data_IF_556577719379
#
_entry.id   IF_556577719379
#
_cell.length_a   1.000
_cell.length_b   1.000
_cell.length_c   1.000
_cell.angle_alpha   90.00
_cell.angle_beta   90.00
_cell.angle_gamma   90.00
#
_symmetry.space_group_name_H-M   'P 1'
#
loop_
_entity.id
_entity.type
_entity.pdbx_description
1 polymer ?
#
# COMPACT_ATOMS: atom_id res chain seq x y z
N UNK A 1 -6.47 34.69 -11.17
CA UNK A 1 -5.23 33.70 -10.45
C UNK A 1 -5.44 32.15 -10.81
N UNK A 2 -5.08 32.20 -11.64
CA UNK A 2 -5.11 30.42 -12.69
C UNK A 2 -4.86 29.52 -10.96
N UNK A 3 -5.48 29.04 -10.01
CA UNK A 3 -5.58 27.86 -9.88
C UNK A 3 -4.93 26.95 -10.14
N UNK A 4 -3.74 26.46 -10.20
CA UNK A 4 -3.25 25.44 -11.20
C UNK A 4 -3.73 23.91 -10.56
N UNK A 5 -4.98 23.70 -10.58
CA UNK A 5 -5.06 21.98 -10.45
C UNK A 5 -4.48 21.21 -10.89
N UNK A 6 -4.28 20.68 -9.96
CA UNK A 6 -3.15 18.91 -9.94
C UNK A 6 -3.86 18.35 -10.91
N UNK A 7 -3.04 17.33 -11.98
CA UNK A 7 -3.56 16.99 -13.36
C UNK A 7 -4.54 15.73 -12.99
N UNK A 8 -4.30 14.76 -11.59
CA UNK A 8 -5.22 13.90 -11.45
C UNK A 8 -6.25 14.32 -10.57
N UNK A 9 -6.41 15.68 -9.86
CA UNK A 9 -7.68 15.93 -9.37
C UNK A 9 -8.48 16.30 -10.92
N UNK A 10 -8.00 17.33 -11.78
CA UNK A 10 -8.30 17.48 -13.09
C UNK A 10 -9.34 16.70 -13.65
N UNK A 11 -8.27 15.34 -13.87
CA UNK A 11 -8.74 13.63 -14.61
C UNK A 11 -10.34 13.72 -13.58
N UNK A 12 -9.92 13.70 -12.43
CA UNK A 12 -11.26 13.09 -11.24
C UNK A 12 -12.67 14.26 -11.94
N UNK A 13 -12.23 15.00 -11.25
CA UNK A 13 -13.41 16.79 -12.50
C UNK A 13 -14.30 16.10 -13.32
N UNK A 14 -13.09 15.87 -14.62
CA UNK A 14 -13.63 14.98 -15.84
C UNK A 14 -14.82 14.06 -15.55
N UNK A 15 -14.26 13.18 -14.51
CA UNK A 15 -15.15 12.16 -13.83
C UNK A 15 -16.47 12.37 -13.40
N UNK A 16 -16.10 13.43 -12.50
CA UNK A 16 -17.74 13.97 -11.99
C UNK A 16 -18.58 14.28 -12.85
N UNK A 17 -18.01 14.90 -14.08
CA UNK A 17 -19.15 15.20 -15.38
C UNK A 17 -19.43 14.30 -16.35
N UNK A 18 -19.40 13.22 -15.68
CA UNK A 18 -19.69 11.67 -16.60
C UNK A 18 -18.52 11.27 -17.43
N UNK A 19 -16.95 11.53 -17.61
CA UNK A 19 -16.17 11.25 -18.83
C UNK A 19 -15.64 9.67 -18.02
N UNK A 20 -16.20 8.63 -18.71
CA UNK A 20 -15.57 7.18 -18.41
C UNK A 20 -13.95 7.11 -18.69
N UNK A 21 -13.64 8.05 -19.98
CA UNK A 21 -12.16 7.65 -20.13
C UNK A 21 -10.96 8.59 -19.17
N UNK A 22 -11.59 9.32 -18.55
CA UNK A 22 -11.07 10.18 -17.38
C UNK A 22 -10.38 9.25 -16.47
N UNK A 23 -11.85 8.24 -16.23
CA UNK A 23 -11.46 7.57 -15.24
C UNK A 23 -10.89 5.99 -15.71
N UNK A 24 -10.54 5.97 -16.99
CA UNK A 24 -9.83 4.86 -17.09
C UNK A 24 -8.53 4.86 -17.02
N UNK A 25 -8.21 6.20 -17.15
CA UNK A 25 -6.80 6.77 -16.76
C UNK A 25 -5.92 6.72 -15.37
N UNK A 26 -7.11 7.57 -14.31
CA UNK A 26 -6.89 7.11 -13.25
C UNK A 26 -7.08 5.96 -12.57
N UNK A 27 -7.73 4.71 -12.95
CA UNK A 27 -7.35 3.74 -13.08
C UNK A 27 -6.08 2.86 -13.56
N UNK A 28 -5.70 3.14 -14.62
CA UNK A 28 -4.61 2.15 -15.20
C UNK A 28 -3.40 2.93 -14.46
N UNK A 29 -3.40 4.50 -13.97
CA UNK A 29 -1.96 4.99 -13.21
C UNK A 29 -1.91 4.82 -11.82
N UNK A 30 -3.54 3.76 -11.19
CA UNK A 30 -3.25 3.76 -9.93
C UNK A 30 -3.55 2.19 -9.52
N UNK A 31 -3.90 1.35 -10.05
CA UNK A 31 -4.08 -0.10 -10.21
C UNK A 31 -3.07 -0.85 -9.06
N UNK A 32 -1.97 -0.52 -9.90
CA UNK A 32 -0.97 -1.45 -9.14
C UNK A 32 -0.52 -0.51 -7.92
N UNK A 33 0.05 0.88 -8.00
CA UNK A 33 0.06 1.22 -6.58
C UNK A 33 -0.57 0.53 -5.58
N UNK A 34 -2.51 0.96 -5.26
CA UNK A 34 -3.11 0.37 -4.65
C UNK A 34 -3.10 -0.88 -3.98
N UNK A 35 -2.81 -1.42 -5.29
CA UNK A 35 -3.05 -3.63 -4.92
C UNK A 35 -1.73 -3.42 -4.48
N UNK A 36 -0.60 -2.88 -4.61
CA UNK A 36 0.45 -3.15 -3.67
C UNK A 36 0.66 -2.14 -2.28
N UNK A 37 0.17 -1.63 -2.03
CA UNK A 37 -0.15 -0.82 -0.71
C UNK A 37 -1.24 -1.98 0.28
N UNK A 38 -2.30 -1.87 -0.29
CA UNK A 38 -3.36 -3.22 0.02
C UNK A 38 -2.79 -4.53 0.35
N UNK A 39 -2.56 -4.82 -0.62
CA UNK A 39 -1.03 -6.34 -0.58
C UNK A 39 -0.43 -6.52 0.74
N UNK A 40 0.32 -5.58 1.11
CA UNK A 40 1.24 -5.05 2.16
C UNK A 40 0.56 -4.95 3.12
N UNK A 41 -0.69 -4.33 3.52
CA UNK A 41 -1.46 -4.30 4.47
C UNK A 41 -2.43 -5.12 5.53
N UNK A 42 -2.67 -6.04 4.39
CA UNK A 42 -3.90 -7.81 4.57
C UNK A 42 -2.85 -8.31 4.40
N UNK A 43 -1.54 -8.81 3.79
CA UNK A 43 -0.85 -9.82 3.78
C UNK A 43 -1.24 -10.67 2.87
N UNK A 44 -2.55 -10.58 2.11
CA UNK A 44 -3.27 -11.26 1.14
C UNK A 44 -3.21 -10.55 -0.39
N UNK A 45 -2.46 -11.02 -1.23
CA UNK A 45 -2.47 -10.51 -2.67
C UNK A 45 -3.99 -10.93 -3.29
N UNK A 46 -4.26 -12.04 -3.27
CA UNK A 46 -6.12 -12.33 -3.76
C UNK A 46 -6.67 -10.76 -3.07
N UNK A 47 -6.95 -11.17 -1.83
CA UNK A 47 -7.99 -10.20 -1.82
C UNK A 47 -7.16 -8.61 -1.66
N UNK A 48 -5.95 -8.61 -1.87
CA UNK A 48 -6.10 -7.43 -2.26
C UNK A 48 -6.35 -7.11 -3.83
N UNK A 49 -6.53 -7.50 -4.53
CA UNK A 49 -6.89 -7.55 -6.12
C UNK A 49 -8.47 -6.98 -5.61
N UNK A 50 -9.63 -7.71 -5.31
CA UNK A 50 -10.80 -7.26 -5.20
C UNK A 50 -11.23 -6.34 -4.03
N UNK A 51 -10.15 -6.40 -3.09
CA UNK A 51 -10.46 -4.64 -2.57
C UNK A 51 -9.99 -3.62 -3.53
N UNK A 52 -8.87 -3.46 -4.20
CA UNK A 52 -8.92 -2.74 -5.15
C UNK A 52 -9.74 -2.23 -6.43
N UNK A 53 -10.16 -3.43 -6.53
CA UNK A 53 -11.40 -3.10 -7.68
C UNK A 53 -12.50 -2.53 -6.62
N UNK A 54 -12.88 -2.52 -5.45
CA UNK A 54 -13.77 -1.98 -4.60
C UNK A 54 -13.35 -0.57 -4.48
N UNK A 55 -12.05 -0.06 -4.13
CA UNK A 55 -11.99 1.24 -4.26
C UNK A 55 -12.44 2.29 -5.25
N UNK A 56 -11.78 1.30 -6.26
CA UNK A 56 -12.47 1.94 -7.38
C UNK A 56 -13.70 2.12 -7.77
N UNK A 57 -14.43 1.17 -7.61
CA UNK A 57 -15.69 1.43 -7.27
C UNK A 57 -16.15 2.29 -6.20
N UNK A 58 -15.58 2.68 -5.28
CA UNK A 58 -16.10 3.52 -4.25
C UNK A 58 -15.26 4.76 -4.53
N UNK A 59 -14.51 5.06 -5.43
CA UNK A 59 -14.16 6.32 -6.15
C UNK A 59 -14.90 7.02 -6.94
N UNK A 60 -15.22 6.00 -8.13
CA UNK A 60 -16.74 6.34 -8.99
C UNK A 60 -17.77 6.74 -8.35
N UNK A 61 -17.83 6.02 -7.82
CA UNK A 61 -19.87 6.38 -6.66
C UNK A 61 -20.04 7.67 -6.25
N UNK A 62 -18.45 7.95 -5.46
CA UNK A 62 -18.12 8.99 -4.58
C UNK A 62 -17.86 10.34 -5.55
N UNK A 63 -17.54 10.10 -6.62
CA UNK A 63 -16.82 11.33 -7.67
C UNK A 63 -18.10 12.74 -7.48
N UNK A 64 -19.30 12.09 -7.29
CA UNK A 64 -19.61 13.57 -7.40
C UNK A 64 -19.97 14.06 -5.87
N UNK A 65 -19.36 13.76 -5.33
CA UNK A 65 -18.54 14.90 -3.90
C UNK A 65 -17.25 15.07 -4.19
N UNK A 66 -16.80 14.56 -4.88
CA UNK A 66 -15.29 15.50 -5.10
C UNK A 66 -15.00 16.37 -5.00
N UNK A 67 -13.82 16.98 -4.26
CA UNK A 67 -13.33 18.20 -4.24
C UNK A 67 -11.84 18.01 -4.20
N UNK A 68 -11.61 19.11 -4.85
CA UNK A 68 -10.45 19.52 -5.49
C UNK A 68 -9.41 20.47 -4.25
N UNK A 69 -9.63 20.08 -3.41
CA UNK A 69 -9.06 20.39 -1.72
C UNK A 69 -8.14 19.96 -1.54
N UNK A 70 -7.24 18.82 -2.30
CA UNK A 70 -6.37 17.84 -1.81
C UNK A 70 -6.34 17.60 -2.76
N UNK A 71 -4.87 16.39 -3.22
CA UNK A 71 -4.69 16.00 -4.16
C UNK A 71 -5.32 14.60 -4.41
N UNK A 72 -5.42 14.28 -5.51
CA UNK A 72 -6.55 12.76 -6.19
C UNK A 72 -5.88 11.68 -5.75
N UNK A 73 -4.59 11.43 -5.05
CA UNK A 73 -4.06 10.24 -4.44
C UNK A 73 -3.77 10.41 -2.71
N UNK A 74 -4.01 11.95 -2.56
CA UNK A 74 -4.23 11.37 -1.06
C UNK A 74 -5.63 11.17 -0.42
N UNK A 75 -6.96 11.77 -1.64
CA UNK A 75 -7.88 10.98 -1.58
C UNK A 75 -8.21 9.32 -1.72
N UNK A 76 -7.71 9.17 -2.38
CA UNK A 76 -7.83 7.60 -3.17
C UNK A 76 -7.26 6.87 -2.00
N UNK A 77 -6.21 7.39 -1.72
CA UNK A 77 -5.25 5.92 -0.33
C UNK A 77 -6.35 6.25 0.34
N UNK A 78 -6.73 7.33 1.60
CA UNK A 78 -7.72 7.29 1.97
C UNK A 78 -9.17 6.45 1.94
N UNK A 79 -9.52 6.15 0.75
CA UNK A 79 -10.55 5.01 0.34
C UNK A 79 -9.99 3.79 1.10
N UNK A 80 -8.62 3.96 0.09
CA UNK A 80 -7.89 2.49 0.26
C UNK A 80 -7.21 1.85 1.86
N UNK A 81 -7.34 2.77 2.82
CA UNK A 81 -7.23 2.93 4.06
C UNK A 81 -8.37 2.41 4.72
N UNK A 82 -9.21 3.06 4.33
CA UNK A 82 -10.45 3.03 5.33
C UNK A 82 -11.48 1.39 4.82
N UNK A 83 -10.97 1.12 3.82
CA UNK A 83 -11.69 -0.66 3.13
C UNK A 83 -10.58 -1.25 3.79
N UNK A 84 -9.32 -1.26 3.62
CA UNK A 84 -8.20 -2.12 4.45
C UNK A 84 -8.53 -1.95 6.44
N UNK A 85 -8.55 -0.91 6.72
CA UNK A 85 -9.37 -1.19 8.23
C UNK A 85 -10.15 -1.79 8.42
N UNK A 86 -11.65 -1.80 7.55
CA UNK A 86 -12.54 -2.75 7.62
C UNK A 86 -12.43 -4.24 7.69
N UNK A 87 -12.18 -4.47 6.69
CA UNK A 87 -11.49 -5.75 6.08
C UNK A 87 -10.52 -6.41 7.33
N UNK A 88 -9.31 -5.59 7.98
CA UNK A 88 -8.90 -6.20 9.77
C UNK A 88 -9.83 -6.50 10.43
N UNK A 89 -10.50 -5.16 10.45
CA UNK A 89 -11.64 -5.68 11.39
C UNK A 89 -13.31 -6.47 11.59
N UNK A 90 -13.37 -7.05 9.95
CA UNK A 90 -14.46 -8.04 9.46
C UNK A 90 -13.40 -9.15 10.13
N UNK A 91 -12.16 -9.27 9.95
CA UNK A 91 -11.34 -10.52 9.93
C UNK A 91 -11.07 -10.81 11.31
N UNK A 92 -10.68 -9.76 12.21
CA UNK A 92 -10.82 -9.98 14.02
C UNK A 92 -12.09 -10.38 14.29
N UNK A 93 -13.29 -9.72 13.59
CA UNK A 93 -14.61 -10.34 14.83
C UNK A 93 -15.14 -11.76 13.69
N UNK A 94 -14.58 -12.04 12.76
CA UNK A 94 -14.90 -13.77 12.50
C UNK A 94 -13.93 -14.61 11.83
N UNK A 95 -13.35 -14.98 12.94
CA UNK A 95 -12.01 -15.90 12.57
C UNK A 95 -12.11 -17.15 12.09
N UNK A 96 -13.98 -17.27 11.98
CA UNK A 96 -13.93 -18.82 11.26
C UNK A 96 -14.05 -18.79 9.82
N UNK A 97 -14.19 -17.38 9.53
CA UNK A 97 -14.55 -17.85 7.83
C UNK A 97 -13.25 -17.06 6.73
N UNK A 98 -12.14 -16.69 7.93
CA UNK A 98 -11.17 -16.67 7.39
C UNK A 98 -9.98 -17.90 7.17
N UNK A 99 -10.35 -18.94 8.01
CA UNK A 99 -9.97 -19.89 7.75
C UNK A 99 -9.98 -21.10 6.63
N UNK A 100 -11.53 -20.64 6.32
CA UNK A 100 -11.29 -21.25 4.80
C UNK A 100 -10.53 -20.55 3.19
N UNK A 101 -10.34 -19.67 3.88
CA UNK A 101 -9.54 -18.63 2.85
C UNK A 101 -7.63 -18.90 2.86
N UNK A 102 -7.10 -19.45 3.91
CA UNK A 102 -5.77 -19.59 4.60
C UNK A 102 -5.30 -21.21 4.24
N UNK A 103 -6.03 -21.87 3.52
CA UNK A 103 -5.49 -23.27 3.37
C UNK A 103 -4.96 -23.61 1.85
N UNK A 104 -5.03 -22.57 1.32
CA UNK A 104 -4.45 -22.17 -0.37
C UNK A 104 -3.15 -22.44 -0.27
N UNK A 105 -2.05 -23.21 0.70
CA UNK A 105 -0.69 -23.49 -0.19
C UNK A 105 0.12 -21.98 0.25
N UNK A 106 1.00 -21.99 1.22
CA UNK A 106 2.05 -20.97 1.41
C UNK A 106 3.03 -21.18 0.35
N UNK A 107 2.57 -21.19 -1.29
CA UNK A 107 3.73 -20.87 -2.23
C UNK A 107 3.97 -19.63 -2.30
N UNK A 108 5.09 -19.54 -2.30
CA UNK A 108 5.63 -17.85 -1.90
C UNK A 108 4.91 -16.93 -3.12
N UNK A 109 4.82 -15.94 -2.57
CA UNK A 109 4.14 -14.83 -3.45
C UNK A 109 4.99 -14.42 -4.72
N UNK A 110 4.62 -14.61 -5.62
CA UNK A 110 5.70 -14.87 -6.97
C UNK A 110 5.66 -13.25 -6.82
N UNK A 111 7.13 -12.87 -7.14
CA UNK A 111 7.68 -11.69 -6.85
C UNK A 111 7.80 -11.16 -8.74
N UNK A 112 6.34 -10.66 -8.15
CA UNK A 112 6.31 -9.89 -9.44
C UNK A 112 6.94 -8.35 -9.37
N UNK A 113 8.10 -8.75 -10.49
CA UNK A 113 9.02 -7.60 -10.64
C UNK A 113 8.40 -6.05 -10.77
N UNK A 114 8.97 -5.18 -9.85
CA UNK A 114 9.40 -4.24 -10.20
C UNK A 114 10.19 -4.25 -11.33
N UNK A 115 9.61 -3.55 -12.52
CA UNK A 115 10.46 -3.52 -13.59
C UNK A 115 11.46 -2.25 -13.35
N UNK A 116 12.41 -2.58 -12.63
CA UNK A 116 13.70 -1.96 -12.97
C UNK A 116 14.51 -3.23 -14.11
N UNK A 117 14.37 -2.86 -15.02
CA UNK A 117 15.54 -3.71 -16.34
C UNK A 117 16.82 -3.58 -15.76
N UNK A 118 17.14 -4.47 -14.95
CA UNK A 118 18.28 -4.93 -14.87
C UNK A 118 18.77 -6.26 -15.25
N UNK A 119 19.17 -7.07 -15.93
CA UNK A 119 19.02 -8.30 -16.16
C UNK A 119 20.02 -9.11 -15.10
N UNK A 120 19.47 -9.64 -14.30
CA UNK A 120 20.27 -9.93 -13.12
C UNK A 120 20.30 -11.18 -13.44
N UNK A 121 21.75 -11.81 -12.82
CA UNK A 121 21.85 -13.26 -13.22
C UNK A 121 21.05 -14.24 -12.03
N UNK A 122 21.07 -15.62 -12.37
CA UNK A 122 19.59 -16.65 -12.08
C UNK A 122 19.99 -16.32 -10.22
N UNK A 123 21.21 -16.53 -9.72
CA UNK A 123 21.74 -16.38 -8.04
C UNK A 123 21.61 -15.10 -8.00
N UNK A 124 21.38 -13.47 -8.48
CA UNK A 124 21.18 -12.67 -7.91
C UNK A 124 19.57 -12.44 -7.70
N UNK A 125 18.70 -13.10 -8.64
CA UNK A 125 17.39 -13.20 -8.58
C UNK A 125 16.92 -13.74 -7.18
N UNK A 126 17.66 -15.00 -7.07
CA UNK A 126 17.54 -16.03 -6.19
C UNK A 126 17.52 -14.98 -4.60
N UNK A 127 18.76 -14.60 -4.67
CA UNK A 127 19.33 -13.20 -3.34
C UNK A 127 18.21 -12.51 -3.23
N UNK A 128 17.82 -12.05 -4.17
CA UNK A 128 16.64 -10.60 -4.28
C UNK A 128 15.40 -10.96 -3.65
N UNK A 129 15.11 -12.47 -4.60
CA UNK A 129 13.89 -13.35 -3.64
C UNK A 129 13.70 -13.33 -2.34
N UNK A 130 15.14 -13.85 -1.68
CA UNK A 130 15.08 -14.30 -0.33
C UNK A 130 15.22 -13.08 0.49
N UNK A 131 15.69 -11.68 0.17
CA UNK A 131 15.86 -10.39 0.53
C UNK A 131 14.15 -9.59 0.57
N UNK A 132 13.06 -9.93 -0.38
CA UNK A 132 12.18 -9.53 -0.75
C UNK A 132 11.46 -9.89 0.22
N UNK A 133 11.56 -11.24 1.13
CA UNK A 133 11.02 -12.14 1.84
C UNK A 133 11.21 -11.78 3.33
N UNK A 134 12.52 -11.15 3.61
CA UNK A 134 12.47 -11.09 5.13
C UNK A 134 12.38 -9.25 5.08
N UNK A 135 12.30 -8.81 3.87
CA UNK A 135 11.73 -7.35 4.34
C UNK A 135 9.85 -7.64 4.13
N UNK A 136 9.72 -7.94 3.49
CA UNK A 136 7.49 -8.35 3.97
C UNK A 136 7.24 -8.43 5.11
N UNK A 137 8.59 -10.19 5.69
CA UNK A 137 8.68 -10.84 6.63
C UNK A 137 8.85 -9.36 7.91
N UNK A 138 9.81 -8.65 8.03
CA UNK A 138 10.25 -7.31 8.81
C UNK A 138 8.92 -6.47 8.82
N UNK A 139 8.54 -5.83 7.89
CA UNK A 139 7.08 -5.41 7.02
C UNK A 139 5.85 -6.07 8.12
N UNK A 140 5.43 -7.03 8.04
CA UNK A 140 4.57 -7.84 8.54
C UNK A 140 4.60 -7.80 10.06
N UNK A 141 5.81 -7.29 10.84
CA UNK A 141 5.74 -7.57 12.41
C UNK A 141 5.83 -5.52 13.04
N UNK A 142 5.48 -4.68 11.79
CA UNK A 142 5.28 -3.40 12.28
C UNK A 142 3.77 -3.33 12.45
N UNK A 143 3.77 -2.44 13.66
CA UNK A 143 2.48 -2.26 13.90
C UNK A 143 1.85 -1.22 13.00
N UNK A 144 0.22 -1.68 12.42
CA UNK A 144 -0.45 -1.10 11.40
C UNK A 144 -0.44 -0.38 10.90
N UNK A 145 -0.69 1.08 12.10
CA UNK A 145 0.19 2.47 11.72
C UNK A 145 1.62 2.83 11.04
N UNK A 146 2.16 2.10 11.64
CA UNK A 146 3.74 2.10 11.01
C UNK A 146 3.91 1.86 9.96
N UNK A 147 3.29 0.23 9.83
CA UNK A 147 2.96 -0.18 8.45
C UNK A 147 3.30 0.67 7.15
N UNK A 148 1.77 1.05 7.33
CA UNK A 148 0.97 1.76 6.45
C UNK A 148 1.71 3.25 6.46
N UNK A 149 2.08 4.25 6.92
CA UNK A 149 2.56 5.31 7.08
C UNK A 149 4.33 4.78 6.58
N UNK A 150 4.47 3.85 6.27
CA UNK A 150 6.09 3.73 5.63
C UNK A 150 5.84 3.22 4.31
N UNK A 151 4.64 2.63 3.91
CA UNK A 151 4.25 2.07 2.87
C UNK A 151 3.86 3.44 1.70
N UNK A 152 3.24 4.18 2.44
CA UNK A 152 2.20 5.55 1.90
C UNK A 152 3.69 6.64 1.80
N UNK A 153 4.77 6.64 2.90
CA UNK A 153 5.74 7.13 2.23
C UNK A 153 7.08 6.92 0.91
N UNK A 154 6.32 5.78 0.43
CA UNK A 154 7.13 5.08 -0.78
C UNK A 154 6.21 5.41 -1.99
N UNK A 155 5.00 6.07 -1.79
CA UNK A 155 4.30 6.48 -3.06
C UNK A 155 4.98 8.02 -3.24
N UNK A 156 5.89 8.23 -3.83
CA UNK A 156 6.34 9.55 -4.74
C UNK A 156 5.38 10.57 -5.06
N UNK A 157 4.59 10.32 -5.03
CA UNK A 157 3.05 11.69 -5.38
C UNK A 157 2.84 12.20 -4.00
N UNK A 158 2.60 11.40 -2.70
CA UNK A 158 2.59 11.39 -1.34
C UNK A 158 3.94 11.95 -0.40
N UNK A 159 2.93 13.83 0.11
CA UNK A 159 4.32 14.06 0.93
C UNK A 159 4.16 14.26 2.50
N UNK A 160 4.74 14.00 3.35
CA UNK A 160 4.31 13.64 4.61
C UNK A 160 3.16 14.40 5.59
N UNK A 161 2.49 15.69 4.65
CA UNK A 161 1.23 15.87 4.65
C UNK A 161 0.22 15.39 4.10
N UNK A 162 0.30 14.73 3.13
CA UNK A 162 -0.70 14.22 2.56
C UNK A 162 -1.24 12.75 3.58
N UNK A 163 0.11 12.38 3.81
CA UNK A 163 0.16 10.73 4.80
C UNK A 163 -0.80 11.19 6.07
N UNK A 164 -0.46 12.54 6.63
CA UNK A 164 -0.78 12.60 7.48
C UNK A 164 -2.36 12.63 7.57
N UNK A 165 -2.89 13.16 6.46
CA UNK A 165 -4.65 13.60 5.96
C UNK A 165 -5.06 12.05 6.05
N UNK A 166 -4.35 10.81 5.69
CA UNK A 166 -4.61 9.57 4.83
C UNK A 166 -4.75 8.67 5.98
N UNK A 167 -3.78 9.00 6.89
CA UNK A 167 -3.60 8.08 8.29
C UNK A 167 -4.44 8.94 9.29
N UNK A 168 -5.09 10.37 9.24
CA UNK A 168 -5.87 10.82 10.11
C UNK A 168 -5.38 11.53 11.54
N UNK A 169 -3.72 11.77 11.09
CA UNK A 169 -3.18 11.89 12.55
C UNK A 169 -2.25 13.21 11.93
N UNK A 170 -1.57 14.19 13.25
CA UNK A 170 -0.52 15.07 12.92
C UNK A 170 0.62 15.01 12.02
N UNK A 171 0.62 15.73 11.50
CA UNK A 171 2.37 15.68 10.87
C UNK A 171 3.34 15.38 11.94
N UNK A 172 3.79 15.74 12.84
CA UNK A 172 4.43 15.41 13.96
C UNK A 172 4.68 13.44 14.06
N UNK A 173 2.83 13.08 14.27
CA UNK A 173 2.96 12.17 14.42
C UNK A 173 3.06 11.00 13.28
N UNK A 174 3.03 11.69 12.22
CA UNK A 174 3.28 11.04 11.07
C UNK A 174 4.69 10.74 10.56
N UNK A 175 5.73 11.91 11.01
CA UNK A 175 7.03 11.53 11.11
C UNK A 175 7.45 10.92 11.92
N UNK A 176 6.88 10.56 12.92
CA UNK A 176 7.30 9.62 14.07
C UNK A 176 7.25 8.11 13.53
N UNK A 177 5.70 8.17 13.29
CA UNK A 177 5.52 6.47 12.69
C UNK A 177 6.37 6.32 11.72
N UNK A 178 6.73 7.09 10.78
CA UNK A 178 7.71 6.84 9.28
C UNK A 178 8.80 6.39 10.15
N UNK A 179 9.46 7.67 11.00
CA UNK A 179 10.93 7.05 11.34
C UNK A 179 10.93 5.94 12.13
N UNK A 180 9.79 5.47 13.40
CA UNK A 180 10.41 3.87 14.53
C UNK A 180 10.35 2.99 13.32
N UNK A 181 8.75 2.98 12.50
CA UNK A 181 9.26 2.18 11.50
C UNK A 181 10.54 1.40 10.47
N UNK A 182 11.27 2.90 10.36
CA UNK A 182 12.54 2.66 9.32
C UNK A 182 13.49 2.12 10.46
N UNK A 183 13.33 2.20 11.83
CA UNK A 183 14.41 1.96 12.52
C UNK A 183 14.35 0.72 12.71
N UNK A 184 12.88 0.09 12.88
CA UNK A 184 12.45 -0.92 13.47
C UNK A 184 12.65 -2.14 12.38
N UNK A 185 12.91 -1.87 11.00
CA UNK A 185 12.92 -2.48 9.59
C UNK A 185 14.53 -2.54 9.80
N UNK A 186 15.01 -1.31 9.81
CA UNK A 186 16.89 -1.33 9.91
C UNK A 186 17.14 -2.39 11.09
N UNK A 187 16.72 -2.57 11.78
CA UNK A 187 17.28 -3.20 13.24
C UNK A 187 17.00 -4.63 13.22
N UNK A 188 15.96 -5.05 12.57
CA UNK A 188 15.43 -6.74 11.84
C UNK A 188 16.16 -6.58 10.82
N UNK A 189 16.63 -5.92 9.88
CA UNK A 189 17.56 -6.62 8.50
C UNK A 189 19.00 -6.64 8.73
N UNK A 190 19.25 -5.47 9.57
CA UNK A 190 20.77 -5.30 10.06
C UNK A 190 21.54 -6.49 10.03
N UNK A 191 21.04 -7.35 10.90
CA UNK A 191 21.63 -8.92 11.16
C UNK A 191 21.76 -9.78 9.55
N UNK A 192 20.64 -9.68 9.22
CA UNK A 192 20.73 -10.81 7.95
C UNK A 192 21.51 -9.88 6.61
N UNK A 193 21.33 -8.99 6.85
CA UNK A 193 22.40 -7.99 5.51
C UNK A 193 24.31 -8.16 5.92
N UNK A 194 24.26 -8.47 7.42
CA UNK A 194 25.77 -8.38 7.91
C UNK A 194 26.36 -10.15 7.60
N UNK A 195 25.23 -11.12 7.98
CA UNK A 195 25.56 -12.58 8.18
C UNK A 195 24.85 -13.59 7.29
N UNK A 196 24.12 -12.68 6.36
CA UNK A 196 23.09 -13.80 5.77
C UNK A 196 22.22 -14.71 6.75
N UNK A 197 22.01 -14.27 7.97
CA UNK A 197 21.25 -15.27 8.83
C UNK A 197 20.29 -14.10 9.59
N UNK A 198 19.21 -14.46 9.16
CA UNK A 198 17.68 -14.46 9.80
C UNK A 198 17.40 -14.67 11.41
N UNK A 199 17.28 -13.59 12.40
CA UNK A 199 16.96 -14.03 13.29
C UNK A 199 15.86 -14.00 13.81
N UNK A 200 14.31 -15.07 14.20
CA UNK A 200 13.42 -15.24 14.24
C UNK A 200 13.31 -14.67 15.70
N UNK A 201 11.92 -14.29 16.16
CA UNK A 201 12.00 -13.96 17.62
C UNK A 201 11.14 -14.82 18.79
N UNK A 202 11.57 -16.34 18.30
CA UNK A 202 10.78 -16.93 18.11
C UNK A 202 11.81 -18.07 19.60
N UNK A 203 13.07 -17.06 20.14
CA UNK A 203 13.99 -17.59 20.91
C UNK A 203 13.71 -16.42 22.40
#
# INVERSE_FOLDING_TARGET
MGTNVEPDAALMLRVKRGDVRAFEELVEKYKQPVINVIARILRDQTEAEDLAQNVFVQVFKSADRYKATAKFSTWLFTIARNLCLNEIRRRSRHPAESLDSSQSDQEGLPARQFEDVKTFSPSDNALHGELEEKVQLALSELPENQRTALLLCRQDELSYEDISEVLGCSLSATKSLIHRARETLRDKLKPYLRTGAWKNNQD
#
